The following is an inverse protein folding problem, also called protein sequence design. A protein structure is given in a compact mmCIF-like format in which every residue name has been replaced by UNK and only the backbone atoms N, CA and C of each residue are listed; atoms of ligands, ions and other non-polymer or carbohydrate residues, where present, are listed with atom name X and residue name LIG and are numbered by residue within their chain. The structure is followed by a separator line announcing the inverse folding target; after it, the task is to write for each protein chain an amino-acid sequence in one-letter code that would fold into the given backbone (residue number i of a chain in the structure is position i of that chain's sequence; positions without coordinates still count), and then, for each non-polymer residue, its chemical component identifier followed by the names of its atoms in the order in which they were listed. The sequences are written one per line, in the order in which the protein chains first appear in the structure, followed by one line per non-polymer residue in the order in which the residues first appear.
data_IF_791743776696
#
_entry.id   IF_791743776696
#
_cell.length_a   1.000
_cell.length_b   1.000
_cell.length_c   1.000
_cell.angle_alpha   90.00
_cell.angle_beta   90.00
_cell.angle_gamma   90.00
#
_symmetry.space_group_name_H-M   'P 1'
#
loop_
_entity.id
_entity.type
_entity.pdbx_description
1 polymer ?
#
# COMPACT_ATOMS: atom_id res chain seq x y z
N UNK A 1 12.44 28.65 3.57
CA UNK A 1 12.03 27.14 3.29
C UNK A 1 12.06 26.10 2.39
N UNK A 2 11.60 26.47 1.25
CA UNK A 2 12.02 25.07 0.72
C UNK A 2 13.43 25.00 0.14
N UNK A 3 14.02 25.67 0.22
CA UNK A 3 16.02 25.41 0.16
C UNK A 3 16.06 24.33 1.55
N UNK A 4 15.74 24.40 2.56
CA UNK A 4 15.76 23.48 3.68
C UNK A 4 15.38 22.00 3.64
N UNK A 5 14.03 22.01 3.10
CA UNK A 5 13.47 21.03 2.30
C UNK A 5 14.01 20.21 1.68
N UNK A 6 14.65 21.01 0.28
CA UNK A 6 15.47 20.12 -0.60
C UNK A 6 16.74 19.29 -0.04
N UNK A 7 17.73 20.30 0.49
CA UNK A 7 18.50 19.55 1.45
C UNK A 7 18.30 18.79 2.33
N UNK A 8 16.87 19.03 2.85
CA UNK A 8 16.91 17.89 4.06
C UNK A 8 16.52 16.37 3.09
N UNK A 9 15.50 16.37 1.79
CA UNK A 9 15.85 15.05 1.27
C UNK A 9 16.74 14.86 0.22
N UNK A 10 17.91 15.67 -0.47
CA UNK A 10 18.19 15.30 -1.82
C UNK A 10 19.72 15.62 -0.82
N UNK A 11 20.13 16.30 0.25
CA UNK A 11 21.52 16.46 0.86
C UNK A 11 22.15 17.27 0.07
N UNK A 12 23.20 17.44 -0.17
CA UNK A 12 24.52 17.95 -1.38
C UNK A 12 23.70 17.77 -3.11
N UNK A 13 23.20 16.97 -3.17
CA UNK A 13 22.99 16.64 -4.87
C UNK A 13 22.37 17.63 -4.87
N UNK A 14 21.41 17.97 -4.68
CA UNK A 14 20.46 19.46 -5.06
C UNK A 14 20.88 20.46 -4.40
N UNK A 15 20.78 21.65 -4.91
CA UNK A 15 20.53 22.31 -4.32
C UNK A 15 19.81 23.91 -4.76
N UNK A 16 18.40 24.35 -4.17
CA UNK A 16 17.56 25.21 -4.50
C UNK A 16 18.10 26.34 -4.23
N UNK A 17 18.22 27.26 -5.48
CA UNK A 17 18.63 28.85 -5.37
C UNK A 17 17.32 29.89 -5.19
N UNK A 18 17.02 30.42 -3.89
CA UNK A 18 15.75 30.72 -4.20
C UNK A 18 15.58 32.50 -4.83
N UNK A 19 16.81 32.90 -5.70
CA UNK A 19 17.14 34.54 -5.90
C UNK A 19 16.43 33.92 -7.27
N UNK A 20 17.13 33.24 -7.56
CA UNK A 20 16.96 32.67 -9.23
C UNK A 20 15.87 31.43 -9.29
N UNK A 21 15.28 30.93 -8.76
CA UNK A 21 14.40 29.75 -8.66
C UNK A 21 14.33 28.71 -9.19
N UNK A 22 15.76 28.10 -9.23
CA UNK A 22 16.14 27.11 -10.08
C UNK A 22 17.22 26.36 -9.16
N UNK A 23 16.65 24.97 -9.51
CA UNK A 23 17.86 23.96 -9.09
C UNK A 23 18.94 23.45 -9.44
N UNK A 24 20.28 23.35 -8.99
CA UNK A 24 21.52 23.16 -9.25
C UNK A 24 22.01 21.08 -8.67
N UNK A 25 22.67 21.12 -9.65
CA UNK A 25 22.76 19.61 -9.53
C UNK A 25 24.54 20.12 -9.37
N UNK A 26 25.12 19.31 -8.20
CA UNK A 26 26.65 19.90 -8.04
C UNK A 26 26.28 21.83 -8.43
N UNK A 27 27.66 22.10 -9.54
CA UNK A 27 27.69 23.45 -9.50
C UNK A 27 27.29 23.81 -10.74
N UNK A 28 26.37 22.83 -11.63
CA UNK A 28 25.52 23.13 -12.65
C UNK A 28 24.20 23.81 -12.49
N UNK A 29 23.59 24.45 -12.59
CA UNK A 29 21.95 25.26 -12.47
C UNK A 29 21.70 24.23 -13.68
N UNK A 30 20.21 23.59 -13.38
CA UNK A 30 19.81 22.92 -14.41
C UNK A 30 18.48 23.88 -14.85
N UNK A 31 18.09 24.62 -14.45
CA UNK A 31 16.63 25.43 -15.55
C UNK A 31 15.89 24.97 -15.85
N UNK A 32 15.25 24.32 -17.22
CA UNK A 32 14.04 23.94 -17.86
C UNK A 32 15.28 22.66 -18.10
N UNK A 33 16.63 22.10 -18.02
CA UNK A 33 17.06 20.96 -17.97
C UNK A 33 16.48 19.63 -16.89
N UNK A 34 15.87 20.59 -15.71
CA UNK A 34 15.64 19.83 -14.94
C UNK A 34 14.41 18.75 -14.84
N UNK A 35 13.65 18.55 -15.99
CA UNK A 35 12.79 18.04 -16.43
C UNK A 35 13.57 16.56 -16.89
N UNK A 36 14.44 16.71 -17.64
CA UNK A 36 14.93 15.39 -18.62
C UNK A 36 16.06 14.90 -17.52
N UNK A 37 16.71 16.07 -16.22
CA UNK A 37 17.45 15.13 -15.80
C UNK A 37 17.32 14.26 -14.30
N UNK A 38 16.23 14.81 -13.44
CA UNK A 38 15.94 14.41 -12.80
C UNK A 38 14.84 13.21 -13.23
N UNK A 39 14.85 12.11 -11.85
CA UNK A 39 13.96 11.21 -12.16
C UNK A 39 12.76 11.92 -11.81
N UNK A 40 11.49 10.80 -12.29
CA UNK A 40 9.87 11.21 -11.95
C UNK A 40 9.91 10.96 -10.52
N UNK A 41 10.64 10.26 -9.77
CA UNK A 41 10.83 10.50 -8.32
C UNK A 41 11.28 11.36 -7.75
N UNK A 42 12.30 12.05 -8.16
CA UNK A 42 13.29 12.95 -7.37
C UNK A 42 12.14 14.63 -7.81
N UNK A 43 11.53 14.63 -9.13
CA UNK A 43 10.68 15.91 -9.27
C UNK A 43 8.98 15.43 -8.36
N UNK A 44 8.84 14.52 -8.11
CA UNK A 44 7.68 13.96 -7.35
C UNK A 44 8.10 14.89 -5.78
N UNK A 45 9.07 14.09 -5.24
CA UNK A 45 9.82 14.77 -3.92
C UNK A 45 9.95 16.41 -3.93
N UNK A 46 10.55 16.95 -4.71
CA UNK A 46 10.23 18.21 -5.10
C UNK A 46 9.30 18.91 -5.28
N UNK A 47 8.40 18.12 -6.13
CA UNK A 47 6.81 19.19 -5.86
C UNK A 47 6.63 18.85 -4.82
N UNK A 48 6.87 18.06 -3.99
CA UNK A 48 5.96 17.79 -2.58
C UNK A 48 6.42 18.52 -1.72
N UNK A 49 8.09 19.30 -1.67
CA UNK A 49 9.02 20.00 -0.75
C UNK A 49 8.23 21.30 -1.19
N UNK A 50 7.78 21.50 -2.45
CA UNK A 50 7.37 22.84 -2.89
C UNK A 50 6.16 23.25 -2.56
N UNK A 51 5.30 22.16 -2.62
CA UNK A 51 3.54 22.19 -2.21
C UNK A 51 3.90 22.86 -0.62
N UNK A 52 4.66 22.06 0.24
CA UNK A 52 4.61 22.40 1.15
C UNK A 52 4.86 23.57 2.12
N UNK A 53 6.58 23.90 1.36
CA UNK A 53 6.92 24.83 1.31
C UNK A 53 6.02 26.92 0.45
N UNK A 54 5.60 26.62 -0.65
CA UNK A 54 4.77 27.56 -0.95
C UNK A 54 3.12 27.96 -0.01
N UNK A 55 3.15 27.12 0.82
CA UNK A 55 1.98 27.04 1.74
C UNK A 55 2.35 28.68 2.62
N UNK A 56 3.58 28.95 2.76
CA UNK A 56 4.26 30.08 3.78
C UNK A 56 3.80 31.21 3.23
N UNK A 57 3.86 31.51 2.29
CA UNK A 57 3.63 32.50 0.92
C UNK A 57 1.77 32.90 0.84
N UNK A 58 0.79 31.73 1.88
CA UNK A 58 -0.39 31.82 1.85
C UNK A 58 -0.88 32.56 3.90
N UNK A 59 0.22 32.46 3.98
CA UNK A 59 0.54 33.39 5.72
C UNK A 59 0.25 34.65 5.84
N UNK A 60 -0.68 35.36 6.09
CA UNK A 60 -0.69 36.89 6.60
C UNK A 60 -0.32 36.89 7.52
N UNK A 61 -0.54 36.40 8.79
CA UNK A 61 -0.45 36.38 10.10
C UNK A 61 0.03 35.30 10.72
N UNK A 62 0.43 35.24 12.38
CA UNK A 62 1.50 33.82 12.33
C UNK A 62 -0.46 33.21 13.42
N UNK A 63 -1.01 33.99 13.28
CA UNK A 63 -2.50 32.88 13.51
C UNK A 63 -3.16 32.05 12.35
N UNK A 64 -3.04 32.35 11.19
CA UNK A 64 -3.40 31.54 9.76
C UNK A 64 -2.65 30.47 9.71
N UNK A 65 -1.60 30.55 9.94
CA UNK A 65 -0.94 28.91 10.65
C UNK A 65 -1.84 28.00 11.43
N UNK A 66 -2.57 28.57 12.72
CA UNK A 66 -3.43 27.84 12.99
C UNK A 66 -4.51 27.24 12.14
N UNK A 67 -4.93 28.02 11.14
CA UNK A 67 -6.01 27.54 10.01
C UNK A 67 -5.50 26.08 9.37
N UNK A 68 -4.50 25.99 9.20
CA UNK A 68 -3.89 25.06 7.97
C UNK A 68 -4.62 24.09 8.30
N UNK A 69 -4.68 23.44 7.26
CA UNK A 69 -5.49 22.09 7.16
C UNK A 69 -4.85 21.32 5.41
N UNK A 70 -3.70 20.68 5.70
CA UNK A 70 -3.50 19.97 4.46
C UNK A 70 -4.23 18.80 4.11
N UNK A 71 -4.37 18.61 3.20
CA UNK A 71 -4.93 17.59 1.74
C UNK A 71 -3.86 16.84 0.87
N UNK A 72 -3.59 15.72 1.33
CA UNK A 72 -2.28 15.00 0.22
C UNK A 72 -2.95 13.90 0.09
N UNK A 73 -2.76 13.27 -0.81
CA UNK A 73 -3.21 12.43 -1.79
C UNK A 73 -2.21 11.66 -2.63
N UNK A 74 -1.47 10.50 -1.92
CA UNK A 74 -0.55 9.45 -2.36
C UNK A 74 0.61 10.33 -2.82
N UNK A 75 1.32 10.29 -1.38
CA UNK A 75 2.39 11.13 -1.50
C UNK A 75 3.85 10.50 -2.09
N UNK A 76 3.40 8.78 -2.44
CA UNK A 76 4.67 8.12 -2.66
C UNK A 76 4.74 7.37 -3.97
N UNK A 77 3.73 8.05 -4.70
CA UNK A 77 3.14 7.51 -5.93
C UNK A 77 4.55 6.99 -6.93
N UNK A 78 5.10 5.86 -7.37
CA UNK A 78 6.34 5.65 -7.53
C UNK A 78 7.50 5.63 -7.00
N UNK A 79 7.83 6.16 -6.00
CA UNK A 79 9.22 6.51 -5.41
C UNK A 79 10.27 5.10 -4.62
N UNK A 80 11.01 5.09 -4.98
CA UNK A 80 12.41 4.23 -4.29
C UNK A 80 11.97 4.62 -2.95
N UNK A 81 12.23 3.73 -1.79
CA UNK A 81 12.45 3.41 -0.10
C UNK A 81 13.00 5.02 0.42
N UNK A 82 13.80 5.06 -0.41
CA UNK A 82 14.46 6.45 0.18
C UNK A 82 13.90 7.71 0.40
N UNK A 83 13.21 8.20 -0.94
CA UNK A 83 12.62 9.25 -1.22
C UNK A 83 11.42 8.97 0.12
N UNK A 84 10.64 7.46 -0.25
CA UNK A 84 9.54 7.21 0.36
C UNK A 84 9.92 8.07 2.37
N UNK A 85 10.94 7.55 2.56
CA UNK A 85 11.31 7.90 3.66
C UNK A 85 11.37 9.42 4.01
N UNK A 86 12.16 10.52 3.22
CA UNK A 86 11.86 11.67 2.73
C UNK A 86 10.72 12.59 3.22
N UNK A 87 9.93 11.61 2.55
CA UNK A 87 8.40 12.46 2.29
C UNK A 87 7.84 12.02 3.81
N UNK A 88 7.56 11.28 4.81
CA UNK A 88 7.32 10.87 6.13
C UNK A 88 8.11 11.73 6.89
N UNK A 89 9.43 11.61 6.54
CA UNK A 89 9.88 12.96 7.62
C UNK A 89 9.55 14.73 7.35
N UNK A 90 9.33 14.82 6.06
CA UNK A 90 8.27 16.18 6.02
C UNK A 90 7.17 16.18 6.25
N UNK A 91 6.23 15.18 6.30
CA UNK A 91 4.94 15.25 7.26
C UNK A 91 5.62 15.07 8.98
N UNK A 92 6.35 14.38 9.12
CA UNK A 92 6.17 14.24 10.65
C UNK A 92 6.57 15.99 11.29
N UNK A 93 7.13 16.93 10.25
CA UNK A 93 8.16 17.96 10.77
C UNK A 93 7.01 19.18 10.56
N UNK A 94 5.70 18.89 10.11
CA UNK A 94 4.64 20.12 9.46
C UNK A 94 4.60 20.94 10.73
N UNK A 95 4.56 20.36 12.15
CA UNK A 95 4.24 21.30 13.01
C UNK A 95 5.52 22.51 13.39
N UNK A 96 6.91 21.73 13.68
CA UNK A 96 7.84 22.65 13.86
C UNK A 96 8.23 23.18 12.25
N UNK A 97 7.90 22.73 10.93
CA UNK A 97 8.28 23.47 9.73
C UNK A 97 7.12 24.97 9.99
N UNK A 98 6.24 25.18 10.66
CA UNK A 98 5.05 26.38 10.67
C UNK A 98 5.16 26.78 12.03
N UNK A 99 5.60 26.08 12.86
CA UNK A 99 5.73 27.11 14.66
C UNK A 99 6.51 26.00 15.29
N UNK A 100 8.39 27.01 15.51
CA UNK A 100 9.52 26.03 15.94
C UNK A 100 8.71 26.31 17.42
N UNK A 101 8.01 27.19 17.83
CA UNK A 101 7.62 26.72 19.69
C UNK A 101 7.16 25.64 19.61
N UNK A 102 6.50 24.57 18.77
CA UNK A 102 5.88 23.18 18.66
C UNK A 102 4.12 23.56 19.47
N UNK A 103 3.75 24.50 20.10
CA UNK A 103 2.28 24.75 20.19
C UNK A 103 1.59 24.52 18.92
N UNK A 104 1.67 24.92 17.98
CA UNK A 104 0.55 24.89 16.59
C UNK A 104 1.18 23.05 16.37
N UNK A 105 -0.56 22.72 16.33
CA UNK A 105 -1.32 21.39 15.71
C UNK A 105 -1.36 22.07 14.27
N UNK A 106 -0.69 21.68 13.54
CA UNK A 106 -0.87 21.48 11.86
C UNK A 106 -1.35 20.45 11.78
N UNK A 107 -2.48 20.35 10.89
CA UNK A 107 -3.70 18.92 10.53
C UNK A 107 -3.53 19.06 9.25
N UNK A 108 -4.04 17.41 8.65
CA UNK A 108 -3.87 16.88 7.75
C UNK A 108 -4.72 15.58 7.86
N UNK A 109 -5.45 15.63 6.34
CA UNK A 109 -6.07 14.44 5.62
C UNK A 109 -4.84 13.58 4.64
N UNK A 110 -4.51 12.66 5.27
CA UNK A 110 -3.43 12.31 4.01
C UNK A 110 -4.17 10.67 3.64
N UNK A 111 -4.20 10.93 2.17
CA UNK A 111 -4.75 9.43 1.51
C UNK A 111 -3.51 8.72 1.03
N UNK A 112 -3.60 7.49 0.61
CA UNK A 112 -2.95 6.84 0.37
C UNK A 112 -3.36 5.24 0.11
N UNK A 113 -2.97 4.01 -1.23
CA UNK A 113 -3.37 3.05 -1.27
C UNK A 113 -2.16 2.03 -1.39
N UNK A 114 -0.72 2.64 -0.69
CA UNK A 114 -0.03 2.27 -0.19
C UNK A 114 0.26 1.71 1.26
N UNK A 115 -0.23 -0.26 1.56
CA UNK A 115 -0.15 -0.14 3.07
C UNK A 115 1.24 -0.15 3.78
N UNK A 116 2.19 0.01 3.09
CA UNK A 116 3.76 -0.10 3.61
C UNK A 116 3.70 1.41 4.06
N UNK A 117 3.72 2.81 3.38
CA UNK A 117 3.37 4.00 3.77
C UNK A 117 2.62 4.20 4.93
N UNK A 118 1.09 3.52 4.84
CA UNK A 118 0.57 3.78 6.05
C UNK A 118 0.94 2.70 7.39
N UNK A 119 1.54 2.03 7.09
CA UNK A 119 2.09 1.24 8.12
C UNK A 119 3.31 2.00 8.90
N UNK A 120 4.04 2.78 8.01
CA UNK A 120 5.51 3.70 8.33
C UNK A 120 4.49 4.69 9.19
N UNK A 121 3.40 5.54 8.66
CA UNK A 121 3.53 6.61 9.39
C UNK A 121 2.11 6.32 11.10
N UNK A 122 1.40 4.83 10.86
CA UNK A 122 0.62 4.24 11.86
C UNK A 122 1.92 3.99 12.76
N UNK A 123 3.26 3.40 12.79
CA UNK A 123 3.86 2.85 13.82
C UNK A 123 4.90 4.01 14.42
N UNK A 124 4.86 4.43 13.75
CA UNK A 124 5.98 6.01 13.96
C UNK A 124 5.10 6.95 14.85
N UNK A 125 3.44 6.36 14.99
CA UNK A 125 2.42 7.28 15.71
C UNK A 125 2.50 9.30 15.07
N UNK A 126 3.09 9.14 13.51
CA UNK A 126 3.46 10.24 12.87
C UNK A 126 1.55 11.22 13.01
N UNK A 127 0.69 9.97 12.59
CA UNK A 127 -0.84 10.46 12.10
C UNK A 127 -1.60 9.78 13.92
N UNK A 128 -2.56 10.65 14.03
CA UNK A 128 -3.07 10.29 15.33
C UNK A 128 -4.40 9.12 15.06
N UNK A 129 -5.21 9.62 13.96
CA UNK A 129 -6.68 8.84 13.46
C UNK A 129 -5.83 7.55 12.56
N UNK A 130 -6.79 6.82 12.07
CA UNK A 130 -6.01 5.96 11.40
C UNK A 130 -7.63 5.39 10.66
N UNK A 131 -7.75 5.66 9.50
CA UNK A 131 -9.03 4.85 8.77
C UNK A 131 -9.03 4.18 7.14
N UNK A 132 -9.15 3.05 7.13
CA UNK A 132 -9.66 2.35 6.02
C UNK A 132 -11.06 2.31 5.20
N UNK A 133 -10.85 2.28 3.77
CA UNK A 133 -11.70 2.41 3.09
C UNK A 133 -11.99 1.06 2.15
N UNK A 134 -12.77 0.59 2.12
CA UNK A 134 -12.93 -0.65 2.07
C UNK A 134 -14.76 -0.83 1.31
N UNK A 135 -14.74 -1.45 0.37
CA UNK A 135 -15.88 -1.60 -0.49
C UNK A 135 -16.83 -0.23 -0.24
N UNK A 136 -16.44 0.92 -0.38
CA UNK A 136 -16.72 2.54 -0.61
C UNK A 136 -17.57 2.48 1.34
N UNK A 137 -16.54 2.01 1.89
CA UNK A 137 -17.31 2.16 3.83
C UNK A 137 -16.27 2.82 4.20
N UNK A 138 -15.99 3.87 5.20
CA UNK A 138 -14.89 4.02 5.98
C UNK A 138 -15.02 3.36 7.35
N UNK A 139 -13.99 2.52 7.97
CA UNK A 139 -13.94 2.28 8.58
C UNK A 139 -12.43 2.68 10.02
N UNK A 140 -12.78 3.24 11.22
CA UNK A 140 -11.54 3.55 11.85
C UNK A 140 -10.79 1.87 12.24
N UNK A 141 -9.61 2.22 11.95
CA UNK A 141 -8.19 1.49 11.77
C UNK A 141 -7.70 1.46 13.00
N UNK A 142 -7.85 0.53 14.34
CA UNK A 142 -7.30 0.39 15.56
C UNK A 142 -6.30 -0.20 15.14
N UNK A 143 -5.94 -0.83 14.26
CA UNK A 143 -4.48 -1.99 14.26
C UNK A 143 -3.87 -0.64 13.55
N UNK A 144 -2.38 -0.82 14.29
CA UNK A 144 -1.37 0.26 13.98
C UNK A 144 -0.82 -0.16 13.12
N UNK A 145 -0.63 -1.17 12.01
CA UNK A 145 -0.44 -2.35 10.80
C UNK A 145 -1.73 -2.98 10.48
N UNK A 146 -1.60 -2.84 9.30
CA UNK A 146 -2.92 -3.70 8.15
C UNK A 146 -1.37 -4.14 7.15
N UNK A 147 -2.14 -5.20 6.57
CA UNK A 147 -1.24 -6.23 5.85
C UNK A 147 -2.15 -6.62 4.59
N UNK A 148 -1.88 -6.44 3.21
CA UNK A 148 -2.23 -6.90 1.98
C UNK A 148 -2.99 -8.31 2.62
N UNK A 149 -2.19 -8.99 2.99
CA UNK A 149 -2.27 -10.22 3.23
C UNK A 149 -4.21 -10.62 3.96
N UNK A 150 -4.04 -9.90 5.50
CA UNK A 150 -5.42 -9.57 5.71
C UNK A 150 -6.44 -9.42 5.23
N UNK A 151 -6.52 -8.34 4.40
CA UNK A 151 -7.50 -8.38 3.33
C UNK A 151 -7.64 -9.69 2.39
N UNK A 152 -6.41 -9.59 1.85
CA UNK A 152 -6.93 -10.83 1.12
C UNK A 152 -7.57 -11.94 1.90
N UNK A 153 -7.23 -12.08 2.85
CA UNK A 153 -7.91 -13.39 3.93
C UNK A 153 -9.35 -12.80 3.59
N UNK A 154 -9.49 -11.33 3.99
CA UNK A 154 -11.16 -11.31 4.31
C UNK A 154 -12.08 -10.82 2.74
N UNK A 155 -11.72 -10.54 1.60
CA UNK A 155 -12.21 -11.35 0.30
C UNK A 155 -12.64 -12.83 0.42
N UNK A 156 -11.49 -13.73 0.77
CA UNK A 156 -11.67 -15.16 0.10
C UNK A 156 -13.15 -15.35 1.80
N UNK A 157 -12.89 -15.09 2.58
CA UNK A 157 -13.79 -14.95 4.03
C UNK A 157 -15.03 -14.99 3.43
N UNK A 158 -15.67 -13.46 2.85
CA UNK A 158 -16.65 -13.03 2.68
C UNK A 158 -17.13 -13.66 1.07
N UNK A 159 -16.27 -14.11 0.07
CA UNK A 159 -16.87 -15.19 -0.38
C UNK A 159 -17.49 -16.70 0.01
N UNK A 160 -16.53 -16.66 0.23
CA UNK A 160 -16.77 -18.15 0.72
C UNK A 160 -17.70 -18.60 1.95
N UNK A 161 -17.96 -17.53 2.75
CA UNK A 161 -18.43 -18.07 4.23
C UNK A 161 -19.37 -16.58 4.15
N UNK A 162 -19.64 -15.70 4.52
CA UNK A 162 -20.44 -14.53 4.33
C UNK A 162 -21.25 -14.22 3.14
N UNK A 163 -20.86 -15.13 2.14
CA UNK A 163 -21.75 -15.28 0.69
C UNK A 163 -21.89 -13.89 -0.16
N UNK A 164 -20.95 -13.49 -0.31
CA UNK A 164 -20.52 -12.30 -0.78
C UNK A 164 -20.77 -12.85 -2.50
N UNK A 165 -20.54 -12.06 -3.59
CA UNK A 165 -20.70 -12.61 -4.72
C UNK A 165 -19.27 -12.38 -5.37
N UNK A 166 -18.28 -13.66 -5.66
CA UNK A 166 -16.95 -13.50 -6.24
C UNK A 166 -16.87 -12.28 -7.11
N UNK A 167 -15.69 -11.38 -7.24
CA UNK A 167 -15.75 -9.90 -8.18
C UNK A 167 -14.46 -10.55 -8.80
N UNK A 168 -14.00 -9.80 -9.88
CA UNK A 168 -12.77 -9.62 -10.83
C UNK A 168 -11.50 -9.60 -10.05
N UNK A 169 -11.21 -9.62 -8.78
CA UNK A 169 -10.28 -9.46 -8.09
C UNK A 169 -10.37 -10.47 -7.14
N UNK A 170 -11.00 -11.38 -7.13
CA UNK A 170 -11.34 -12.47 -5.62
C UNK A 170 -9.99 -14.12 -6.30
N UNK A 171 -9.96 -13.82 -7.71
CA UNK A 171 -8.86 -14.69 -8.10
C UNK A 171 -7.52 -14.32 -7.63
N UNK A 172 -7.09 -12.64 -7.97
CA UNK A 172 -5.78 -12.14 -7.29
C UNK A 172 -6.06 -12.77 -5.94
N UNK A 173 -6.86 -12.22 -4.91
CA UNK A 173 -6.78 -12.79 -3.32
C UNK A 173 -6.27 -14.23 -3.04
N UNK A 174 -7.14 -14.89 -4.34
CA UNK A 174 -6.64 -16.46 -3.98
C UNK A 174 -5.00 -16.46 -4.57
N UNK A 175 -4.71 -15.85 -5.16
CA UNK A 175 -3.14 -16.03 -5.67
C UNK A 175 -2.72 -15.64 -4.69
N UNK A 176 -2.76 -14.19 -4.26
CA UNK A 176 -2.16 -13.31 -3.19
C UNK A 176 -1.84 -14.10 -1.88
N UNK A 177 -2.49 -15.12 -1.58
CA UNK A 177 -2.78 -15.71 -0.23
C UNK A 177 -1.53 -17.35 -0.58
N UNK A 178 -2.03 -17.87 -1.38
CA UNK A 178 -1.69 -18.93 -1.47
C UNK A 178 0.59 -19.12 -2.12
N UNK A 179 0.71 -17.43 -2.86
CA UNK A 179 2.13 -17.38 -2.70
C UNK A 179 2.59 -16.45 -1.79
N UNK A 180 2.32 -15.86 -1.13
CA UNK A 180 2.45 -15.64 0.98
C UNK A 180 3.13 -17.07 1.13
N UNK A 181 2.12 -18.18 1.26
CA UNK A 181 2.03 -19.56 1.88
C UNK A 181 3.46 -20.38 1.12
N UNK A 182 3.27 -20.35 -0.35
CA UNK A 182 4.64 -20.76 -0.57
C UNK A 182 6.19 -19.65 -0.32
N UNK A 183 6.06 -18.60 -0.45
CA UNK A 183 6.98 -18.11 0.00
C UNK A 183 7.79 -18.19 1.28
N UNK A 184 6.73 -18.85 2.39
CA UNK A 184 6.81 -19.43 3.87
C UNK A 184 6.94 -20.68 3.57
N UNK A 185 6.18 -21.73 3.08
CA UNK A 185 6.85 -23.16 3.01
C UNK A 185 7.92 -23.35 2.25
N UNK A 186 8.51 -22.89 1.20
CA UNK A 186 8.87 -23.77 0.17
C UNK A 186 9.53 -22.36 -0.96
N UNK A 187 10.08 -21.50 -0.19
CA UNK A 187 10.81 -20.32 -1.38
C UNK A 187 11.66 -21.13 -2.26
N UNK A 188 12.16 -22.67 -1.84
CA UNK A 188 13.13 -22.63 -3.19
C UNK A 188 12.10 -23.32 -4.48
N UNK A 189 10.82 -23.50 -4.41
CA UNK A 189 10.50 -23.74 -5.54
C UNK A 189 10.37 -22.75 -6.67
N UNK A 190 10.38 -23.11 -7.91
CA UNK A 190 10.88 -22.12 -9.23
C UNK A 190 9.66 -21.22 -9.46
N UNK A 191 7.93 -21.95 -8.74
CA UNK A 191 7.14 -21.04 -9.32
C UNK A 191 5.83 -21.43 -8.75
N UNK A 192 4.73 -20.88 -8.56
CA UNK A 192 3.53 -21.33 -7.89
C UNK A 192 3.30 -22.79 -8.60
N UNK A 193 3.35 -23.72 -9.68
CA UNK A 193 3.21 -24.60 -10.41
C UNK A 193 3.73 -25.92 -8.95
N UNK A 194 4.83 -25.64 -9.15
CA UNK A 194 5.36 -26.51 -8.20
C UNK A 194 5.12 -26.58 -6.83
N UNK A 195 4.54 -25.21 -6.67
CA UNK A 195 4.32 -25.22 -4.91
C UNK A 195 3.29 -25.67 -4.85
N UNK A 196 2.09 -25.61 -5.57
CA UNK A 196 1.19 -26.40 -5.83
C UNK A 196 1.15 -27.85 -5.78
N UNK A 197 1.99 -28.53 -6.53
CA UNK A 197 2.59 -29.78 -6.57
C UNK A 197 3.02 -30.57 -5.79
N UNK A 198 3.43 -29.66 -4.62
CA UNK A 198 4.00 -30.37 -3.34
C UNK A 198 3.57 -31.21 -2.39
N UNK A 199 4.03 -31.74 -1.49
CA UNK A 199 2.97 -32.78 -0.51
C UNK A 199 2.27 -32.14 0.11
N UNK A 200 2.75 -30.77 0.51
CA UNK A 200 1.64 -30.09 1.32
C UNK A 200 0.94 -29.31 0.72
N UNK A 201 -0.02 -29.31 -0.19
CA UNK A 201 -0.59 -28.95 -0.76
C UNK A 201 -1.41 -29.88 -1.77
N UNK A 202 -1.36 -30.86 -0.80
CA UNK A 202 -2.67 -31.81 -1.49
C UNK A 202 -3.78 -31.87 -1.34
N UNK A 203 -4.48 -31.03 -0.16
CA UNK A 203 -5.51 -30.88 -0.13
C UNK A 203 -6.57 -29.40 -1.14
N UNK A 204 -5.34 -28.98 -1.79
CA UNK A 204 -5.50 -27.86 -2.45
C UNK A 204 -5.46 -28.08 -3.82
N UNK A 205 -4.55 -29.42 -3.89
CA UNK A 205 -4.89 -30.23 -5.48
C UNK A 205 -6.28 -30.77 -5.71
N UNK A 206 -7.11 -30.48 -4.88
CA UNK A 206 -8.23 -31.16 -5.16
C UNK A 206 -9.53 -30.61 -5.36
N UNK A 207 -9.07 -29.46 -5.81
CA UNK A 207 -10.15 -27.67 -6.16
C UNK A 207 -8.80 -28.29 -7.33
N UNK A 208 -10.32 -28.70 -8.50
CA UNK A 208 -9.28 -28.40 -10.07
C UNK A 208 -9.41 -27.47 -10.43
N UNK A 209 -9.76 -26.42 -10.43
CA UNK A 209 -9.58 -24.76 -10.70
C UNK A 209 -8.77 -24.08 -9.94
N UNK A 210 -8.54 -24.53 -8.82
CA UNK A 210 -7.09 -23.92 -7.89
C UNK A 210 -6.06 -22.88 -8.99
N UNK A 211 -5.52 -23.87 -9.49
CA UNK A 211 -4.34 -23.63 -10.79
C UNK A 211 -5.18 -22.39 -11.59
N UNK A 212 -5.84 -22.67 -12.25
CA UNK A 212 -6.38 -21.74 -13.25
C UNK A 212 -6.82 -20.38 -12.52
N UNK A 213 -8.00 -20.55 -11.38
CA UNK A 213 -8.37 -19.41 -11.12
C UNK A 213 -6.76 -18.49 -10.45
N UNK A 214 -5.72 -19.38 -9.93
CA UNK A 214 -4.73 -18.39 -9.78
C UNK A 214 -3.84 -17.40 -10.85
N UNK A 215 -3.73 -18.11 -12.37
CA UNK A 215 -3.18 -17.43 -13.04
C UNK A 215 -4.23 -16.77 -14.62
N UNK A 216 -5.56 -17.40 -14.17
CA UNK A 216 -6.70 -16.70 -15.16
C UNK A 216 -6.90 -15.68 -14.91
N UNK A 217 -7.12 -15.42 -13.30
CA UNK A 217 -7.60 -14.29 -13.13
C UNK A 217 -6.61 -13.12 -12.56
N UNK A 218 -5.62 -13.46 -12.78
CA UNK A 218 -4.30 -12.59 -12.06
C UNK A 218 -3.52 -11.68 -12.94
N UNK A 219 -3.58 -12.66 -14.33
CA UNK A 219 -2.78 -12.23 -15.32
C UNK A 219 -3.67 -11.77 -16.89
N UNK A 220 -4.90 -11.22 -16.60
CA UNK A 220 -5.87 -11.09 -17.41
C UNK A 220 -6.00 -11.68 -18.93
N UNK A 221 -5.67 -12.97 -18.65
CA UNK A 221 -5.60 -14.10 -19.99
C UNK A 221 -6.65 -13.78 -20.40
N UNK A 222 -6.33 -13.53 -21.78
CA UNK A 222 -7.48 -13.26 -22.80
C UNK A 222 -8.56 -13.93 -23.10
N UNK A 223 -9.96 -13.47 -23.09
CA UNK A 223 -10.96 -14.50 -23.21
C UNK A 223 -11.12 -15.12 -24.72
N UNK A 224 -10.89 -15.39 -25.52
CA UNK A 224 -9.90 -15.71 -26.68
C UNK A 224 -9.25 -17.28 -26.55
N UNK A 225 -8.52 -17.11 -25.23
CA UNK A 225 -7.70 -18.37 -24.76
C UNK A 225 -8.23 -19.86 -23.94
N UNK A 226 -9.60 -19.57 -23.76
CA UNK A 226 -10.90 -20.55 -22.88
C UNK A 226 -11.61 -20.64 -23.72
N UNK A 227 -11.62 -22.17 -23.62
CA UNK A 227 -13.03 -22.93 -23.58
C UNK A 227 -13.80 -22.63 -22.55
N UNK A 228 -13.71 -22.48 -21.18
CA UNK A 228 -14.61 -21.62 -20.32
C UNK A 228 -14.14 -21.09 -19.01
N UNK A 229 -14.22 -19.56 -18.29
CA UNK A 229 -13.92 -19.57 -17.34
C UNK A 229 -14.51 -20.22 -16.18
N UNK A 230 -13.93 -20.12 -14.94
CA UNK A 230 -13.96 -21.11 -13.79
C UNK A 230 -15.98 -19.98 -13.20
N UNK A 231 -17.15 -20.78 -12.87
CA UNK A 231 -18.41 -20.46 -12.40
C UNK A 231 -17.81 -19.67 -11.11
N UNK A 232 -19.08 -18.91 -11.02
CA UNK A 232 -18.91 -18.18 -9.41
C UNK A 232 -19.03 -19.44 -8.20
N UNK A 233 -19.43 -20.54 -8.69
CA UNK A 233 -19.57 -21.62 -7.79
C UNK A 233 -18.08 -22.25 -7.49
N UNK A 234 -17.18 -22.70 -8.87
CA UNK A 234 -16.11 -23.00 -9.11
C UNK A 234 -15.11 -21.76 -7.69
N UNK A 235 -15.52 -20.46 -7.83
CA UNK A 235 -14.55 -19.41 -7.72
C UNK A 235 -14.95 -19.48 -5.93
N UNK A 236 -16.30 -19.74 -5.35
CA UNK A 236 -16.42 -19.90 -3.71
C UNK A 236 -15.55 -21.07 -3.46
N UNK A 237 -15.76 -21.87 -4.31
CA UNK A 237 -15.03 -23.47 -3.58
C UNK A 237 -13.56 -23.19 -3.83
N UNK A 238 -12.92 -22.31 -4.65
CA UNK A 238 -10.97 -22.11 -4.30
C UNK A 238 -11.46 -21.28 -2.83
N UNK A 239 -12.22 -20.39 -3.09
CA UNK A 239 -12.03 -19.60 -1.74
C UNK A 239 -11.63 -20.67 -0.28
N UNK A 240 -13.26 -20.98 -0.38
CA UNK A 240 -13.04 -22.45 0.87
C UNK A 240 -12.16 -23.35 1.21
N UNK A 241 -11.46 -23.78 -0.07
CA UNK A 241 -10.21 -24.79 -0.35
C UNK A 241 -9.08 -24.02 0.47
N UNK A 242 -8.85 -23.39 0.18
CA UNK A 242 -7.75 -21.98 0.84
C UNK A 242 -7.81 -22.20 2.23
N UNK A 243 -9.60 -21.49 2.73
CA UNK A 243 -9.55 -21.11 3.78
C UNK A 243 -9.51 -22.62 5.00
N UNK A 244 -9.59 -24.00 4.24
CA UNK A 244 -9.62 -25.13 4.85
C UNK A 244 -7.94 -25.25 5.15
N UNK A 245 -7.28 -25.04 3.92
CA UNK A 245 -5.36 -25.37 4.03
C UNK A 245 -4.78 -24.43 5.02
N UNK A 246 -5.55 -23.44 5.27
CA UNK A 246 -5.22 -22.39 5.90
C UNK A 246 -5.67 -22.52 7.94
N UNK A 247 -7.04 -23.47 7.56
CA UNK A 247 -7.30 -23.79 8.72
C UNK A 247 -6.80 -25.03 9.38
N UNK A 248 -6.23 -26.12 8.86
CA UNK A 248 -5.58 -27.25 8.79
C UNK A 248 -4.03 -27.03 9.54
N UNK A 249 -3.35 -26.11 8.80
CA UNK A 249 -1.85 -26.15 8.51
C UNK A 249 -1.68 -24.47 9.40
N UNK A 250 -1.89 -23.40 9.02
CA UNK A 250 -1.88 -22.73 10.01
C UNK A 250 -3.16 -21.30 10.54
N UNK A 251 -3.75 -22.40 11.37
CA UNK A 251 -5.18 -21.85 11.80
C UNK A 251 -4.65 -20.41 12.47
N UNK A 252 -3.69 -19.87 13.51
CA UNK A 252 -3.14 -18.73 13.78
C UNK A 252 -3.33 -17.39 12.78
N UNK A 253 -2.76 -17.69 11.54
CA UNK A 253 -2.91 -16.92 10.83
C UNK A 253 -4.40 -15.98 10.18
N UNK A 254 -5.51 -16.99 10.28
CA UNK A 254 -6.85 -16.43 10.54
C UNK A 254 -7.46 -15.55 11.50
N UNK A 255 -6.90 -16.76 13.27
CA UNK A 255 -6.90 -15.56 14.08
C UNK A 255 -6.37 -14.53 14.29
N UNK A 256 -5.23 -14.12 13.33
CA UNK A 256 -4.64 -12.98 13.63
C UNK A 256 -5.17 -11.90 12.78
N UNK A 257 -5.71 -12.58 11.54
CA UNK A 257 -6.94 -11.30 10.47
C UNK A 257 -7.95 -11.47 10.91
N UNK A 258 -8.96 -11.83 12.38
CA UNK A 258 -9.55 -12.26 13.12
C UNK A 258 -10.89 -12.80 12.36
N UNK A 259 -10.68 -13.47 11.52
CA UNK A 259 -11.69 -14.32 11.37
C UNK A 259 -12.26 -15.89 12.01
N UNK A 260 -13.43 -16.09 12.20
CA UNK A 260 -13.71 -16.72 13.16
C UNK A 260 -14.05 -18.18 12.34
N UNK A 261 -13.44 -19.10 11.49
CA UNK A 261 -13.13 -20.18 10.83
C UNK A 261 -13.32 -21.20 11.69
N UNK A 262 -14.45 -21.81 11.78
CA UNK A 262 -14.54 -23.37 12.40
C UNK A 262 -14.97 -24.85 11.69
N UNK A 263 -13.46 -25.34 12.33
CA UNK A 263 -13.98 -27.12 11.96
C UNK A 263 -15.01 -27.15 12.11
N UNK A 264 -15.47 -27.68 10.70
CA UNK A 264 -16.64 -28.34 10.15
C UNK A 264 -17.90 -27.63 8.80
N UNK A 265 -17.28 -26.27 8.57
CA UNK A 265 -18.31 -25.61 7.47
C UNK A 265 -18.03 -26.69 6.24
N UNK A 266 -17.71 -27.85 6.19
CA UNK A 266 -17.46 -29.47 5.01
C UNK A 266 -18.76 -30.40 5.50
N UNK A 267 -19.79 -30.56 5.77
CA UNK A 267 -20.87 -31.19 5.41
C UNK A 267 -21.77 -30.23 4.03
#
# INVERSE_FOLDING_TARGET
MLANLVHSVFGTRYVFNPDGFTISLGDAELGDDAEDIMSDGEKFVLAFCHYVASTWSLLESNDDAKKLFFVIDDPISSLDYRYVYSVVQVIRDFNVLFDKSGNLRVRFLLLTHNSAFFNMLARNKIVQDLYTLHDGKISKCDKRYITPYSEHLQDLYDVAIEGSSPTHTTGNSIRQVIETLWRFDNPAEPDLLHYLNAKECSDLRKCEFIYTVCNDQSHGASIFDRDQPPDDKAIKRACLAVLNHLQDRYPGQLIASGLEFKTGNNK
#
